data_IF_001528575090
#
_entry.id   IF_001528575090
#
_cell.length_a   1.000
_cell.length_b   1.000
_cell.length_c   1.000
_cell.angle_alpha   90.00
_cell.angle_beta   90.00
_cell.angle_gamma   90.00
#
_symmetry.space_group_name_H-M   'P 1'
#
loop_
_entity.id
_entity.type
_entity.pdbx_description
1 polymer ?
#
# COMPACT_ATOMS: atom_id res chain seq x y z
N UNK A 1 -13.49 -7.72 11.42
CA UNK A 1 -14.62 -6.32 11.88
C UNK A 1 -14.80 -6.37 10.35
N UNK A 2 -15.94 -5.25 10.40
CA UNK A 2 -15.95 -4.39 9.22
C UNK A 2 -15.64 -3.05 9.44
N UNK A 3 -14.33 -2.89 8.64
CA UNK A 3 -13.53 -2.04 8.86
C UNK A 3 -13.75 -0.89 8.13
N UNK A 4 -14.42 0.56 8.43
CA UNK A 4 -14.78 1.10 7.11
C UNK A 4 -14.08 1.50 6.05
N UNK A 5 -14.21 1.48 4.67
CA UNK A 5 -13.27 1.39 3.30
C UNK A 5 -12.40 3.05 3.66
N UNK A 6 -11.24 2.89 3.54
CA UNK A 6 -10.31 4.05 3.31
C UNK A 6 -9.60 4.53 1.79
N UNK A 7 -9.89 5.09 1.65
CA UNK A 7 -10.04 5.65 0.31
C UNK A 7 -8.57 6.48 0.14
N UNK A 8 -7.64 6.86 -0.15
CA UNK A 8 -6.45 7.68 -0.27
C UNK A 8 -6.45 8.66 -1.57
N UNK A 9 -6.03 9.48 -2.01
CA UNK A 9 -6.32 10.48 -2.78
C UNK A 9 -4.62 11.37 -2.19
N UNK A 10 -3.49 10.87 -3.43
CA UNK A 10 -2.43 11.71 -2.97
C UNK A 10 -2.10 11.94 -4.84
N UNK A 11 -1.69 13.18 -4.43
CA UNK A 11 -1.17 14.30 -6.02
C UNK A 11 0.35 14.48 -5.38
N UNK A 12 1.28 13.82 -6.35
CA UNK A 12 2.42 13.57 -6.05
C UNK A 12 3.40 13.96 -7.58
N UNK A 13 4.87 14.60 -7.33
CA UNK A 13 5.71 14.22 -8.58
C UNK A 13 6.84 13.98 -8.17
N UNK A 14 7.63 13.48 -9.09
CA UNK A 14 9.02 13.26 -8.91
C UNK A 14 10.33 13.63 -9.61
N UNK A 15 10.90 14.71 -8.88
CA UNK A 15 12.03 15.59 -8.93
C UNK A 15 13.23 14.46 -9.64
N UNK A 16 14.68 14.99 -9.55
CA UNK A 16 16.11 14.49 -9.77
C UNK A 16 15.81 13.61 -8.54
N UNK A 17 16.20 12.32 -8.86
CA UNK A 17 16.97 11.32 -8.46
C UNK A 17 17.63 10.36 -8.69
N UNK A 18 18.95 9.89 -8.28
CA UNK A 18 19.87 9.15 -8.35
C UNK A 18 20.24 7.85 -7.97
N UNK A 19 19.62 7.99 -6.57
CA UNK A 19 19.33 6.76 -6.10
C UNK A 19 17.81 5.83 -5.90
N UNK A 20 18.21 4.90 -5.85
CA UNK A 20 16.88 4.10 -5.98
C UNK A 20 15.99 4.07 -4.50
N UNK A 21 14.70 4.80 -5.12
CA UNK A 21 13.59 5.06 -4.39
C UNK A 21 12.31 4.31 -4.91
N UNK A 22 11.52 4.37 -3.55
CA UNK A 22 10.40 4.54 -4.21
C UNK A 22 9.18 5.51 -3.37
N UNK A 23 8.04 5.49 -3.80
CA UNK A 23 6.85 6.23 -2.83
C UNK A 23 5.81 5.38 -3.07
N UNK A 24 5.28 4.76 -1.20
CA UNK A 24 4.70 4.12 -0.79
C UNK A 24 3.59 4.76 0.14
N UNK A 25 2.50 3.87 0.33
CA UNK A 25 2.01 3.67 1.66
C UNK A 25 2.75 2.51 2.05
N UNK A 26 2.52 2.88 3.69
CA UNK A 26 3.30 1.53 4.46
C UNK A 26 1.82 2.03 5.54
N UNK A 27 1.43 0.67 5.69
CA UNK A 27 0.56 -0.06 6.56
C UNK A 27 0.65 -1.37 7.79
N UNK A 28 0.51 -0.90 9.14
CA UNK A 28 1.24 -1.76 10.05
C UNK A 28 -0.04 -2.32 10.27
N UNK A 29 0.20 -3.64 10.73
CA UNK A 29 -0.93 -4.52 10.99
C UNK A 29 -0.58 -5.21 12.18
N UNK A 30 -0.61 -5.63 13.74
CA UNK A 30 -0.30 -5.95 14.70
C UNK A 30 -1.33 -6.47 15.06
N UNK A 31 -1.12 -7.68 15.47
CA UNK A 31 -2.01 -8.61 16.95
C UNK A 31 -2.21 -7.74 18.08
N UNK A 32 -1.31 -7.00 18.61
CA UNK A 32 -1.59 -6.47 19.77
C UNK A 32 -2.11 -4.83 19.87
N UNK A 33 -2.68 -3.97 19.55
CA UNK A 33 -2.77 -2.91 19.22
C UNK A 33 -1.68 -2.10 20.82
N UNK A 34 -1.04 -0.96 21.19
CA UNK A 34 -0.64 -0.52 22.00
C UNK A 34 0.68 -1.29 22.70
N UNK A 35 0.89 -1.98 22.26
CA UNK A 35 2.51 -2.25 22.53
C UNK A 35 3.40 -1.42 21.35
N UNK A 36 5.04 -1.62 21.79
CA UNK A 36 6.08 -0.81 21.32
C UNK A 36 6.15 -1.86 20.71
N UNK A 37 6.99 -1.34 19.21
CA UNK A 37 7.62 -2.00 17.87
C UNK A 37 6.70 -2.46 16.85
N UNK A 38 7.37 -3.72 16.71
CA UNK A 38 6.54 -4.38 15.53
C UNK A 38 7.26 -6.05 15.81
N UNK A 39 6.62 -6.90 15.38
CA UNK A 39 7.16 -8.48 15.67
C UNK A 39 6.73 -9.27 14.87
N UNK A 40 7.10 -10.59 15.22
CA UNK A 40 6.43 -12.16 14.98
C UNK A 40 4.97 -12.04 14.75
N UNK A 41 4.18 -12.41 13.95
CA UNK A 41 2.77 -12.27 13.65
C UNK A 41 2.11 -10.90 12.98
N UNK A 42 2.60 -10.07 13.33
CA UNK A 42 2.35 -8.47 12.92
C UNK A 42 2.41 -8.68 11.37
N UNK A 43 2.25 -7.77 10.81
CA UNK A 43 2.41 -7.74 9.16
C UNK A 43 2.22 -6.22 8.68
N UNK A 44 3.28 -5.98 7.77
CA UNK A 44 3.70 -4.87 6.58
C UNK A 44 2.79 -4.81 6.23
N UNK A 45 1.92 -4.08 5.36
CA UNK A 45 1.43 -4.03 3.78
C UNK A 45 1.65 -2.64 3.06
N UNK A 46 3.08 -2.81 2.52
CA UNK A 46 2.91 -1.80 1.17
C UNK A 46 2.17 -1.78 0.10
N UNK A 47 2.01 -0.36 0.33
CA UNK A 47 1.59 0.09 -1.64
C UNK A 47 2.15 1.08 -2.32
N UNK A 48 2.94 0.57 -3.34
CA UNK A 48 3.96 1.09 -3.73
C UNK A 48 3.49 1.91 -5.30
N UNK A 49 3.16 3.18 -5.52
CA UNK A 49 2.60 4.01 -6.23
C UNK A 49 3.91 4.35 -7.21
N UNK A 50 4.96 4.31 -7.28
CA UNK A 50 6.15 4.66 -7.77
C UNK A 50 7.41 4.31 -7.28
N UNK A 51 8.16 3.48 -8.12
CA UNK A 51 9.72 3.28 -7.49
C UNK A 51 10.46 3.94 -9.20
N UNK A 52 11.95 3.87 -8.53
CA UNK A 52 13.22 3.74 -9.44
C UNK A 52 13.89 2.98 -8.85
N UNK A 53 14.73 1.77 -9.41
CA UNK A 53 16.09 1.61 -9.46
C UNK A 53 15.63 0.10 -7.58
N UNK A 54 14.52 0.55 -7.68
CA UNK A 54 13.67 -0.44 -6.24
C UNK A 54 12.84 -1.47 -6.81
N UNK A 55 13.16 -2.19 -5.81
CA UNK A 55 12.10 -3.48 -5.95
C UNK A 55 11.51 -3.99 -4.19
N UNK A 56 10.74 -4.52 -4.29
CA UNK A 56 10.29 -5.13 -2.90
C UNK A 56 10.98 -6.14 -2.21
N UNK A 57 10.92 -6.23 -0.91
CA UNK A 57 11.27 -7.38 -0.23
C UNK A 57 10.79 -8.47 -0.75
N UNK A 58 11.53 -9.64 -0.72
CA UNK A 58 11.17 -10.75 -1.31
C UNK A 58 10.72 -11.27 -2.49
N UNK A 59 9.80 -12.21 -3.01
CA UNK A 59 9.74 -12.33 -4.33
C UNK A 59 7.72 -11.89 -4.74
N UNK A 60 7.73 -12.07 -5.91
CA UNK A 60 6.34 -12.05 -6.32
C UNK A 60 5.72 -13.68 -6.24
N UNK A 61 4.09 -13.34 -5.95
CA UNK A 61 3.35 -14.03 -5.51
C UNK A 61 2.55 -14.35 -6.29
N UNK A 62 1.95 -13.35 -6.67
CA UNK A 62 0.39 -12.77 -6.76
C UNK A 62 0.34 -12.25 -7.81
N UNK A 63 -0.55 -11.84 -9.24
CA UNK A 63 -1.24 -10.78 -9.71
C UNK A 63 -2.62 -10.28 -9.50
N UNK A 64 -3.25 -9.23 -8.85
CA UNK A 64 -4.22 -8.75 -8.43
C UNK A 64 -4.74 -7.95 -9.43
N UNK A 65 -5.67 -7.92 -10.41
CA UNK A 65 -6.81 -6.88 -10.75
C UNK A 65 -7.52 -5.98 -10.35
N UNK A 66 -6.65 -4.61 -9.99
CA UNK A 66 -7.31 -3.60 -8.82
C UNK A 66 -8.06 -2.46 -9.28
N UNK A 67 -9.00 -1.73 -9.06
CA UNK A 67 -9.53 -0.64 -9.45
C UNK A 67 -8.57 0.83 -9.08
N UNK A 68 -7.86 1.17 -9.56
CA UNK A 68 -7.33 2.74 -9.31
C UNK A 68 -7.41 3.36 -10.39
N UNK A 69 -7.70 4.91 -10.00
CA UNK A 69 -7.70 5.85 -10.87
C UNK A 69 -6.32 6.50 -10.38
N UNK A 70 -6.28 6.58 -11.93
CA UNK A 70 -5.04 7.82 -12.14
C UNK A 70 -5.00 9.28 -12.89
N UNK A 71 -4.88 10.19 -12.99
CA UNK A 71 -4.92 11.41 -13.04
C UNK A 71 -6.56 11.70 -13.73
N UNK A 72 -7.20 10.82 -12.62
CA UNK A 72 -8.85 11.78 -12.90
C UNK A 72 -9.85 10.05 -13.59
N UNK A 73 -8.40 8.95 -14.35
CA UNK A 73 -9.40 8.08 -14.69
C UNK A 73 -9.16 6.67 -14.21
N UNK A 74 -10.38 6.21 -13.67
CA UNK A 74 -10.95 4.64 -13.66
C UNK A 74 -9.97 3.78 -14.50
N UNK A 75 -9.11 3.03 -13.94
CA UNK A 75 -8.39 1.91 -14.46
C UNK A 75 -8.34 0.63 -13.84
N UNK A 76 -8.43 -0.70 -14.25
CA UNK A 76 -8.13 -1.66 -13.91
C UNK A 76 -6.70 -2.10 -13.91
N UNK A 77 -5.90 -2.00 -12.90
CA UNK A 77 -4.41 -1.78 -12.88
C UNK A 77 -4.06 -3.48 -12.38
N UNK A 78 -3.50 -4.44 -13.26
CA UNK A 78 -2.86 -5.38 -12.60
C UNK A 78 -1.33 -5.22 -11.80
N UNK A 79 -1.76 -5.35 -10.58
CA UNK A 79 -0.74 -4.80 -9.28
C UNK A 79 -0.29 -6.28 -8.73
N UNK A 80 0.94 -6.57 -9.10
CA UNK A 80 1.87 -7.27 -8.51
C UNK A 80 1.67 -7.82 -7.05
N UNK A 81 1.33 -8.84 -6.23
CA UNK A 81 2.03 -9.18 -4.97
C UNK A 81 3.47 -9.57 -4.52
N UNK A 82 4.02 -9.18 -3.45
CA UNK A 82 5.28 -9.53 -3.13
C UNK A 82 5.13 -10.19 -1.85
N UNK A 83 6.26 -10.80 -1.70
CA UNK A 83 6.00 -11.46 -0.26
C UNK A 83 7.21 -12.22 0.64
N UNK A 84 7.64 -11.40 1.85
CA UNK A 84 8.62 -11.89 2.31
C UNK A 84 7.94 -12.07 3.89
N UNK A 85 8.67 -13.71 3.80
CA UNK A 85 8.24 -14.80 5.25
C UNK A 85 8.55 -13.56 7.02
N UNK A 86 9.50 -13.32 6.51
CA UNK A 86 10.09 -12.58 7.54
C UNK A 86 10.84 -11.44 7.43
N UNK A 87 10.79 -9.64 8.16
CA UNK A 87 11.75 -8.86 7.86
C UNK A 87 12.16 -9.35 9.14
N UNK A 88 13.35 -8.36 9.54
CA UNK A 88 13.82 -7.54 11.03
C UNK A 88 13.64 -9.02 12.10
N UNK A 89 12.97 -8.01 13.14
CA UNK A 89 12.38 -8.39 14.45
C UNK A 89 10.76 -9.79 14.26
N UNK A 90 11.15 -10.23 12.91
CA UNK A 90 9.62 -11.40 12.48
C UNK A 90 8.81 -11.18 11.74
N UNK A 91 8.51 -9.88 11.79
CA UNK A 91 7.10 -9.67 11.06
C UNK A 91 7.09 -9.69 9.71
N UNK A 92 5.65 -10.19 8.62
CA UNK A 92 5.91 -10.32 7.63
C UNK A 92 5.52 -9.35 6.90
N UNK A 93 6.30 -9.42 5.43
CA UNK A 93 6.06 -8.13 4.83
C UNK A 93 5.12 -8.57 3.36
N UNK A 94 3.93 -7.52 3.20
CA UNK A 94 3.61 -7.68 1.66
C UNK A 94 3.37 -6.64 1.15
N UNK A 95 3.99 -6.39 -0.26
CA UNK A 95 4.13 -5.50 -0.63
C UNK A 95 3.72 -5.28 -2.48
N UNK A 96 2.59 -4.24 -2.90
CA UNK A 96 1.73 -4.33 -3.89
C UNK A 96 2.73 -3.45 -4.86
N UNK A 97 2.39 -3.68 -6.20
CA UNK A 97 3.41 -2.37 -7.12
C UNK A 97 2.57 -2.79 -8.38
N UNK A 98 2.17 -1.62 -9.00
CA UNK A 98 1.44 -1.55 -10.61
C UNK A 98 2.38 -2.17 -11.39
N UNK A 99 1.39 -1.93 -13.06
CA UNK A 99 2.84 -2.70 -14.06
C UNK A 99 3.68 -1.61 -14.28
N UNK A 100 3.73 -0.47 -13.92
CA UNK A 100 4.93 0.41 -13.75
C UNK A 100 4.49 1.95 -12.76
N UNK A 101 5.68 2.75 -12.61
CA UNK A 101 4.97 3.29 -12.06
C UNK A 101 4.80 4.65 -11.97
N UNK A 102 3.67 5.02 -11.34
CA UNK A 102 2.96 6.42 -11.39
C UNK A 102 3.03 7.38 -10.80
N UNK A 103 2.60 8.31 -11.24
CA UNK A 103 2.96 10.23 -10.78
C UNK A 103 1.96 10.69 -10.68
N UNK A 104 1.69 12.21 -10.35
CA UNK A 104 0.45 13.15 -11.02
C UNK A 104 -0.53 12.58 -9.19
N UNK A 105 -2.03 12.54 -10.00
CA UNK A 105 -3.13 12.40 -8.61
C UNK A 105 -3.48 10.24 -9.43
N UNK A 106 -3.29 9.44 -7.84
CA UNK A 106 -3.35 8.47 -7.49
C UNK A 106 -4.32 8.67 -6.42
N UNK A 107 -5.98 7.64 -6.28
CA UNK A 107 -6.84 7.40 -5.78
C UNK A 107 -6.41 5.75 -5.21
N UNK A 108 -6.77 5.15 -4.25
CA UNK A 108 -6.55 3.93 -4.11
C UNK A 108 -7.21 3.58 -2.95
N UNK A 109 -7.63 2.06 -2.88
CA UNK A 109 -8.81 1.80 -1.43
C UNK A 109 -7.51 1.23 -1.03
N UNK A 110 -6.88 1.53 0.52
CA UNK A 110 -6.26 1.05 1.11
C UNK A 110 -6.76 -0.43 1.93
N UNK A 111 -8.01 -0.02 2.18
CA UNK A 111 -8.62 -1.29 3.11
C UNK A 111 -9.00 -3.12 1.90
N UNK A 112 -8.88 -2.64 0.43
CA UNK A 112 -8.19 -2.99 -0.60
C UNK A 112 -7.73 -4.05 -0.17
N UNK A 113 -6.42 -3.33 -0.18
CA UNK A 113 -5.13 -3.86 -0.38
C UNK A 113 -4.68 -4.72 1.14
N UNK A 114 -5.38 -4.07 1.73
CA UNK A 114 -5.29 -5.11 3.57
C UNK A 114 -5.81 -6.26 3.23
N UNK A 115 -7.53 -6.35 2.58
CA UNK A 115 -7.86 -7.43 2.12
C UNK A 115 -7.14 -8.77 1.26
N UNK A 116 -6.70 -7.77 0.22
CA UNK A 116 -5.67 -8.78 -0.91
C UNK A 116 -4.39 -9.48 0.00
N UNK A 117 -4.05 -8.35 1.07
CA UNK A 117 -2.94 -9.31 1.90
C UNK A 117 -3.29 -10.07 2.60
N UNK A 118 -4.72 -9.89 3.23
CA UNK A 118 -4.95 -11.47 3.77
C UNK A 118 -4.90 -12.47 2.88
N UNK A 119 -5.84 -12.54 1.29
CA UNK A 119 -5.59 -13.21 0.96
C UNK A 119 -4.26 -13.73 0.70
N UNK A 120 -3.04 -13.14 0.15
CA UNK A 120 -1.75 -13.83 0.09
C UNK A 120 -1.38 -14.28 1.35
N UNK A 121 -1.87 -13.96 2.83
CA UNK A 121 -1.17 -14.53 3.74
C UNK A 121 -1.65 -15.94 4.15
N UNK A 122 -3.09 -16.20 3.56
CA UNK A 122 -3.76 -17.68 3.72
C UNK A 122 -3.01 -18.84 2.65
N UNK A 123 -3.03 -18.06 1.55
CA UNK A 123 -2.73 -19.25 0.07
C UNK A 123 -1.29 -19.11 0.09
N UNK A 124 -0.25 -18.35 0.74
CA UNK A 124 1.18 -18.45 0.56
C UNK A 124 1.41 -19.33 2.05
N UNK A 125 1.40 -18.40 3.10
CA UNK A 125 1.20 -19.00 4.17
C UNK A 125 0.71 -20.29 5.42
N UNK A 126 -0.28 -20.36 4.85
CA UNK A 126 -1.11 -21.25 5.55
C UNK A 126 -2.06 -20.58 6.40
N UNK A 127 -2.06 -19.04 6.71
CA UNK A 127 -2.63 -18.36 7.39
C UNK A 127 -3.87 -18.84 8.06
N UNK A 128 -5.10 -18.83 9.56
CA UNK A 128 -6.14 -19.17 9.63
C UNK A 128 -6.80 -17.31 8.83
N UNK A 129 -8.34 -17.57 8.98
CA UNK A 129 -8.72 -16.64 8.48
C UNK A 129 -8.92 -15.60 9.73
N UNK A 130 -9.42 -16.12 10.77
CA UNK A 130 -9.56 -15.20 11.95
C UNK A 130 -8.13 -14.80 12.52
N UNK A 131 -7.19 -15.20 12.29
CA UNK A 131 -5.38 -14.79 12.19
C UNK A 131 -5.87 -13.05 11.84
N UNK A 132 -6.23 -13.81 10.40
CA UNK A 132 -5.83 -11.68 9.59
C UNK A 132 -6.87 -10.98 10.15
N UNK A 133 -8.21 -11.72 10.13
CA UNK A 133 -9.52 -10.95 11.14
C UNK A 133 -9.12 -9.77 12.01
N UNK A 134 -8.41 -10.67 13.21
CA UNK A 134 -8.06 -10.18 14.38
C UNK A 134 -6.95 -8.95 14.23
N UNK A 135 -5.77 -8.27 13.27
CA UNK A 135 -5.03 -7.86 13.09
C UNK A 135 -5.70 -5.58 13.08
N UNK A 136 -5.06 -5.45 14.13
CA UNK A 136 -5.68 -3.84 14.07
C UNK A 136 -4.56 -3.31 13.18
N UNK A 137 -5.25 -2.28 12.69
CA UNK A 137 -4.42 -1.43 11.79
C UNK A 137 -4.33 -0.13 12.84
N UNK A 138 -2.77 -0.04 12.87
CA UNK A 138 -1.94 0.96 13.65
C UNK A 138 -1.58 2.40 12.81
N UNK A 139 -0.90 2.16 11.77
CA UNK A 139 -1.07 3.58 11.32
C UNK A 139 -1.48 3.09 9.47
N UNK A 140 -1.29 4.37 9.27
CA UNK A 140 -1.25 4.34 7.15
C UNK A 140 -0.44 5.83 7.10
N UNK A 141 1.16 5.79 6.39
CA UNK A 141 2.24 6.29 6.61
C UNK A 141 1.97 6.29 5.11
N UNK A 142 2.35 7.80 4.48
CA UNK A 142 2.74 7.54 3.08
C UNK A 142 4.40 8.25 3.34
N UNK A 143 4.90 7.78 2.27
CA UNK A 143 5.97 8.76 2.00
C UNK A 143 7.54 7.98 1.04
N UNK A 144 8.47 8.08 1.26
CA UNK A 144 9.59 7.49 -0.01
C UNK A 144 10.14 6.70 1.53
N UNK A 145 11.10 5.82 0.90
CA UNK A 145 11.79 4.32 1.23
C UNK A 145 13.33 5.12 0.03
N UNK A 146 14.19 5.43 0.38
CA UNK A 146 15.37 5.14 0.26
C UNK A 146 16.51 4.03 0.05
N UNK A 147 16.93 3.15 -0.99
CA UNK A 147 17.38 2.50 -0.95
C UNK A 147 19.28 2.73 -1.00
N UNK A 148 20.33 1.47 -0.48
CA UNK A 148 21.73 2.36 -0.14
C UNK A 148 21.91 2.19 -1.52
N UNK A 149 22.98 3.53 -1.28
CA UNK A 149 23.57 4.07 -2.32
C UNK A 149 25.19 5.43 -1.67
N UNK A 150 25.87 5.53 -2.39
CA UNK A 150 27.09 5.96 -1.77
C UNK A 150 26.64 7.70 -2.01
N UNK A 151 25.67 7.87 -2.41
CA UNK A 151 25.22 9.38 -2.62
C UNK A 151 24.34 9.52 -2.83
N UNK A 152 23.14 10.16 -1.43
CA UNK A 152 21.56 9.62 -1.57
C UNK A 152 20.89 11.01 -2.09
N UNK A 153 20.57 11.42 -3.30
CA UNK A 153 19.62 12.32 -4.01
C UNK A 153 18.46 11.72 -4.58
N UNK A 154 16.89 12.46 -4.12
CA UNK A 154 16.03 12.17 -4.27
C UNK A 154 14.75 13.65 -3.82
N UNK A 155 14.60 14.13 -5.00
CA UNK A 155 13.65 15.27 -4.68
C UNK A 155 12.07 14.36 -5.34
N UNK A 156 11.39 14.76 -4.68
CA UNK A 156 9.88 14.57 -4.79
C UNK A 156 8.87 15.77 -4.03
N UNK A 157 7.76 15.87 -4.47
CA UNK A 157 6.58 16.72 -3.92
C UNK A 157 5.26 16.12 -3.99
N UNK A 158 4.94 16.35 -2.64
CA UNK A 158 3.40 15.95 -2.52
C UNK A 158 2.46 17.38 -2.01
N UNK A 159 1.36 17.23 -3.35
CA UNK A 159 0.62 18.35 -3.54
C UNK A 159 -0.23 18.03 -2.76
N UNK A 160 -0.76 17.17 -3.02
CA UNK A 160 -2.42 16.60 -1.85
C UNK A 160 -1.76 15.18 -1.07
N UNK A 161 -2.55 15.24 -0.24
CA UNK A 161 -2.94 13.72 0.64
C UNK A 161 -3.76 14.19 1.43
N UNK A 162 -5.38 13.17 0.67
CA UNK A 162 -6.29 13.18 1.45
C UNK A 162 -6.98 11.86 1.72
N UNK A 163 -7.55 11.63 3.19
CA UNK A 163 -7.92 9.85 3.39
C UNK A 163 -9.42 9.93 3.91
N UNK A 164 -10.23 9.56 2.57
CA UNK A 164 -11.67 9.64 2.58
C UNK A 164 -12.15 7.82 3.26
N UNK A 165 -13.20 8.58 4.56
CA UNK A 165 -13.42 7.21 4.97
C UNK A 165 -14.80 6.82 4.63
N UNK A 166 -15.36 5.97 3.98
CA UNK A 166 -16.54 5.72 3.47
C UNK A 166 -17.30 4.28 4.43
N UNK A 167 -18.29 4.19 4.42
CA UNK A 167 -19.18 2.86 4.66
C UNK A 167 -18.98 1.57 3.57
N UNK A 168 -18.39 0.66 4.88
CA UNK A 168 -18.27 -0.65 4.16
C UNK A 168 -18.77 -1.43 3.08
N UNK A 169 -19.86 -0.80 2.78
CA UNK A 169 -21.13 -1.46 2.10
C UNK A 169 -20.88 -0.39 0.52
N UNK A 170 -20.05 0.85 0.56
CA UNK A 170 -19.93 1.77 -0.66
C UNK A 170 -19.48 1.01 -1.40
N UNK A 171 -19.38 0.81 -2.71
CA UNK A 171 -18.53 0.03 -3.49
C UNK A 171 -17.32 1.17 -4.16
N UNK A 172 -16.35 -0.35 -3.98
CA UNK A 172 -14.93 0.33 -4.30
C UNK A 172 -14.91 1.45 -5.42
N UNK A 173 -15.70 0.93 -7.07
CA UNK A 173 -15.30 1.68 -7.58
C UNK A 173 -16.11 3.25 -7.59
N UNK A 174 -17.50 2.81 -6.86
CA UNK A 174 -17.84 4.17 -6.68
C UNK A 174 -17.44 5.24 -6.09
N UNK A 175 -16.68 4.93 -4.63
CA UNK A 175 -15.47 5.52 -3.22
C UNK A 175 -14.32 6.49 -4.05
N UNK A 176 -13.76 5.30 -4.99
CA UNK A 176 -12.73 5.76 -6.14
C UNK A 176 -13.32 7.10 -6.57
N UNK A 177 -14.60 6.72 -7.37
CA UNK A 177 -15.05 7.93 -8.54
C UNK A 177 -15.06 9.00 -7.60
N UNK A 178 -15.93 9.15 -6.74
CA UNK A 178 -16.30 10.19 -6.15
C UNK A 178 -15.09 11.12 -5.66
N UNK A 179 -14.46 10.29 -4.69
CA UNK A 179 -12.83 11.15 -4.08
C UNK A 179 -12.25 11.92 -5.76
N UNK A 180 -12.26 10.96 -6.83
CA UNK A 180 -11.48 11.76 -7.73
C UNK A 180 -12.13 13.02 -8.48
N UNK A 181 -13.73 13.18 -8.19
CA UNK A 181 -14.02 14.15 -8.65
C UNK A 181 -14.18 15.14 -7.73
N UNK A 182 -14.14 15.44 -6.98
CA UNK A 182 -13.62 16.72 -5.60
C UNK A 182 -12.51 17.23 -6.23
N UNK A 183 -12.08 17.44 -7.22
CA UNK A 183 -11.02 18.58 -7.84
C UNK A 183 -11.80 20.01 -7.18
N UNK A 184 -11.21 20.26 -6.41
CA UNK A 184 -11.58 22.18 -5.75
C UNK A 184 -10.11 21.78 -4.89
#
# INVERSE_FOLDING_TARGET
SELPRVVALTSFSIGEASTGFNVAYDLWLKRKPGTGGVGRGDVEVMIWLHWRNATPAGRPVRVFEVPTVVNGKLERLNWSAWLQHSVGGGWVYVAFTPPGPLAGEVVVDLLHFVGLAGRVLREELGWAQETVDNLYIMSIEFGSEVFFSRSISLSWQLDRFLLYVYHPWVKQEEALLEVASERH
#
